data_IF_363848575440
#
_entry.id   IF_363848575440
#
_cell.length_a   1.000
_cell.length_b   1.000
_cell.length_c   1.000
_cell.angle_alpha   90.00
_cell.angle_beta   90.00
_cell.angle_gamma   90.00
#
_symmetry.space_group_name_H-M   'P 1'
#
loop_
_entity.id
_entity.type
_entity.pdbx_description
1 polymer ?
#
# COMPACT_ATOMS: atom_id res chain seq x y z
N UNK A 1 -4.64 -18.73 -23.64
CA UNK A 1 -4.07 -18.92 -22.67
C UNK A 1 -2.89 -17.89 -22.13
N UNK A 2 -2.93 -17.83 -20.69
CA UNK A 2 -2.32 -16.95 -19.89
C UNK A 2 -0.99 -16.55 -20.08
N UNK A 3 -0.28 -15.40 -20.93
CA UNK A 3 0.62 -14.97 -21.55
C UNK A 3 1.47 -14.61 -20.22
N UNK A 4 1.05 -14.89 -18.75
CA UNK A 4 1.97 -14.32 -17.92
C UNK A 4 3.14 -15.75 -17.77
N UNK A 5 4.38 -14.58 -17.72
CA UNK A 5 6.17 -15.23 -17.37
C UNK A 5 5.94 -15.66 -15.43
N UNK A 6 5.71 -16.40 -15.01
CA UNK A 6 6.40 -16.75 -13.88
C UNK A 6 8.07 -16.71 -13.55
N UNK A 7 8.91 -16.51 -14.72
CA UNK A 7 9.95 -16.99 -14.77
C UNK A 7 10.82 -15.37 -14.13
N UNK A 8 10.29 -13.93 -15.02
CA UNK A 8 10.44 -12.80 -14.64
C UNK A 8 10.39 -12.21 -13.25
N UNK A 9 11.27 -11.38 -12.80
CA UNK A 9 11.38 -10.84 -11.40
C UNK A 9 12.07 -9.34 -11.31
N UNK A 10 11.53 -8.80 -10.87
CA UNK A 10 12.08 -7.07 -10.78
C UNK A 10 13.73 -7.20 -10.56
N UNK A 11 14.59 -6.20 -10.95
CA UNK A 11 15.94 -6.23 -10.60
C UNK A 11 16.11 -6.06 -9.12
N UNK A 12 15.43 -5.30 -8.47
CA UNK A 12 15.45 -4.97 -7.07
C UNK A 12 14.19 -4.29 -6.46
N UNK A 13 13.45 -4.37 -5.07
CA UNK A 13 12.93 -3.17 -4.71
C UNK A 13 13.37 -2.49 -3.69
N UNK A 14 14.10 -2.22 -3.69
CA UNK A 14 14.76 -0.66 -2.33
C UNK A 14 16.14 0.00 -3.03
N UNK A 15 15.52 0.42 -4.23
CA UNK A 15 16.63 1.42 -5.48
C UNK A 15 15.76 3.14 -3.96
N UNK A 16 16.59 4.17 -4.39
CA UNK A 16 15.80 4.93 -4.13
C UNK A 16 14.74 5.58 -4.49
N UNK A 17 13.87 5.57 -3.82
CA UNK A 17 12.52 6.46 -4.53
C UNK A 17 12.63 7.66 -4.34
N UNK A 18 11.85 8.00 -5.26
CA UNK A 18 11.36 9.56 -5.85
C UNK A 18 10.74 10.02 -3.98
N UNK A 19 11.09 11.04 -3.49
CA UNK A 19 10.33 10.86 -1.90
C UNK A 19 8.74 11.58 -2.18
N UNK A 20 8.23 11.77 -3.57
CA UNK A 20 6.72 12.47 -3.34
C UNK A 20 5.84 10.52 -3.49
N UNK A 21 6.97 9.88 -4.53
CA UNK A 21 6.24 8.51 -5.08
C UNK A 21 6.57 7.71 -3.68
N UNK A 22 7.58 7.97 -2.80
CA UNK A 22 7.60 7.07 -1.73
C UNK A 22 6.55 7.69 -0.51
N UNK A 23 6.27 9.13 -0.35
CA UNK A 23 5.69 9.10 0.40
C UNK A 23 3.80 8.71 -0.09
N UNK A 24 3.31 8.65 -1.19
CA UNK A 24 2.32 8.17 -2.22
C UNK A 24 2.06 6.65 -2.02
N UNK A 25 2.95 5.74 -1.89
CA UNK A 25 3.52 4.44 -1.48
C UNK A 25 3.09 4.33 -0.05
N UNK A 26 3.16 5.02 0.62
CA UNK A 26 3.28 4.79 2.01
C UNK A 26 1.59 5.08 2.52
N UNK A 27 0.78 5.76 1.77
CA UNK A 27 -0.71 5.62 1.95
C UNK A 27 -1.42 4.55 1.89
N UNK A 28 -1.85 3.91 3.00
CA UNK A 28 -2.76 2.56 2.43
C UNK A 28 -4.08 2.84 2.10
N UNK A 29 -4.72 3.88 2.20
CA UNK A 29 -6.09 4.24 1.93
C UNK A 29 -6.10 3.92 0.34
N UNK A 30 -6.46 3.23 -0.51
CA UNK A 30 -7.11 3.52 -2.20
C UNK A 30 -6.92 4.46 -2.41
N UNK A 31 -8.58 5.01 -2.37
CA UNK A 31 -8.79 6.37 -2.97
C UNK A 31 -8.50 7.56 -2.64
N UNK A 32 -8.17 7.42 -1.03
CA UNK A 32 -7.26 8.92 -0.61
C UNK A 32 -5.53 8.63 -1.24
N UNK A 33 -4.93 7.71 -1.62
CA UNK A 33 -3.32 8.03 -2.64
C UNK A 33 -3.59 8.35 -3.81
N UNK A 34 -5.16 8.07 -4.65
CA UNK A 34 -5.35 8.75 -5.73
C UNK A 34 -5.49 10.56 -5.64
N UNK A 35 -6.28 10.66 -4.78
CA UNK A 35 -6.43 11.56 -4.35
C UNK A 35 -5.41 12.45 -3.90
N UNK A 36 -4.86 12.34 -3.33
CA UNK A 36 -3.45 12.78 -2.67
C UNK A 36 -2.41 13.56 -3.83
N UNK A 37 -2.07 12.01 -4.44
CA UNK A 37 -1.76 12.27 -5.95
C UNK A 37 -2.05 13.38 -7.15
N UNK A 38 -3.07 13.58 -7.25
CA UNK A 38 -4.60 14.31 -8.02
C UNK A 38 -3.46 15.88 -6.89
N UNK A 39 -3.96 15.87 -5.68
CA UNK A 39 -3.79 17.29 -5.45
C UNK A 39 -2.24 17.39 -5.62
N UNK A 40 -1.54 16.83 -5.31
CA UNK A 40 0.37 17.26 -5.41
C UNK A 40 0.25 17.34 -7.08
N UNK A 41 -0.07 16.55 -7.73
CA UNK A 41 -0.02 16.99 -9.40
C UNK A 41 -0.48 18.36 -9.96
N UNK A 42 -1.39 18.64 -9.18
CA UNK A 42 -2.15 19.72 -9.25
C UNK A 42 -1.84 21.10 -8.95
N UNK A 43 -1.40 21.34 -7.28
CA UNK A 43 -1.25 21.97 -6.63
C UNK A 43 -0.17 22.17 -5.85
N UNK A 44 0.91 21.08 -5.71
CA UNK A 44 1.90 20.84 -5.19
C UNK A 44 1.70 20.63 -4.01
N UNK A 45 2.81 19.95 -3.11
CA UNK A 45 2.58 19.38 -1.71
C UNK A 45 1.67 20.37 -0.75
N UNK A 46 1.66 21.81 -0.86
CA UNK A 46 0.89 22.29 -0.06
C UNK A 46 -0.38 22.69 -0.32
N UNK A 47 -0.75 21.70 -1.34
CA UNK A 47 -2.57 21.58 -1.63
C UNK A 47 -3.19 20.35 -0.65
N UNK A 48 -1.98 19.50 -0.42
CA UNK A 48 -2.57 18.27 0.32
C UNK A 48 -2.87 18.71 2.01
N UNK A 49 -4.61 18.63 2.32
CA UNK A 49 -4.36 18.89 3.65
C UNK A 49 -3.47 18.23 4.69
N UNK A 50 -3.61 18.53 6.16
CA UNK A 50 -2.95 18.56 6.79
C UNK A 50 -3.21 17.12 7.53
N UNK A 51 -2.35 16.03 7.88
CA UNK A 51 -2.60 14.79 8.24
C UNK A 51 -3.14 13.91 6.72
N UNK A 52 -3.76 14.34 5.82
CA UNK A 52 -4.19 13.79 4.95
C UNK A 52 -3.18 12.72 3.76
N UNK A 53 -1.76 13.33 3.53
CA UNK A 53 -0.29 12.84 2.99
C UNK A 53 0.09 11.70 4.63
N UNK A 54 -0.41 11.45 5.51
CA UNK A 54 0.24 10.70 6.14
C UNK A 54 -0.38 8.74 5.54
N UNK A 55 0.91 8.03 6.32
CA UNK A 55 0.35 7.00 6.07
C UNK A 55 -0.88 6.36 6.51
N UNK A 56 -1.39 6.53 7.23
CA UNK A 56 -2.26 6.64 8.11
C UNK A 56 -3.36 7.43 8.76
N UNK A 57 -4.27 7.93 8.37
CA UNK A 57 -5.77 8.42 8.32
C UNK A 57 -5.67 8.23 10.01
N UNK A 58 -5.78 9.57 11.46
CA UNK A 58 -6.22 9.83 12.19
C UNK A 58 -7.85 9.30 12.33
N UNK A 59 -8.38 8.50 13.61
CA UNK A 59 -9.90 8.40 13.73
C UNK A 59 -11.22 9.22 13.11
N UNK A 60 -10.77 10.79 13.29
CA UNK A 60 -11.40 11.47 13.02
C UNK A 60 -11.77 11.94 11.45
N UNK A 61 -10.40 11.76 10.59
CA UNK A 61 -10.13 11.63 9.42
C UNK A 61 -10.96 10.80 8.64
N UNK A 62 -10.65 9.74 9.29
CA UNK A 62 -10.91 8.26 8.47
C UNK A 62 -12.44 8.39 8.49
N UNK A 63 -13.38 8.76 9.47
CA UNK A 63 -14.48 8.62 9.81
C UNK A 63 -14.92 9.93 9.00
N UNK A 64 -14.62 10.81 8.91
CA UNK A 64 -14.87 12.02 7.72
C UNK A 64 -15.12 11.30 6.61
N UNK A 65 -13.88 10.99 6.27
CA UNK A 65 -13.33 10.67 4.95
C UNK A 65 -14.85 9.41 4.38
N UNK A 66 -14.89 8.63 5.50
CA UNK A 66 -15.67 7.53 4.80
C UNK A 66 -17.07 8.04 5.19
N UNK A 67 -17.55 8.41 5.47
CA UNK A 67 -18.81 9.72 4.83
C UNK A 67 -19.32 9.64 3.55
N UNK A 68 -18.24 10.20 2.69
CA UNK A 68 -18.34 10.61 1.41
C UNK A 68 -18.77 9.21 0.78
N UNK A 69 -17.88 8.16 1.05
CA UNK A 69 -18.53 6.91 0.12
C UNK A 69 -18.09 5.17 0.67
N UNK A 70 -18.31 4.50 1.16
CA UNK A 70 -18.05 3.52 1.62
C UNK A 70 -16.50 2.73 0.82
N UNK A 71 -16.12 3.26 -0.42
CA UNK A 71 -15.23 3.04 -1.04
C UNK A 71 -13.63 3.70 -0.62
N UNK A 72 -14.22 4.94 -0.10
CA UNK A 72 -13.12 5.82 0.75
C UNK A 72 -12.60 5.06 2.09
N UNK A 73 -12.98 4.09 2.54
CA UNK A 73 -12.25 3.10 3.67
C UNK A 73 -11.46 2.19 3.44
N UNK A 74 -11.89 1.66 1.74
CA UNK A 74 -10.47 0.50 1.50
C UNK A 74 -9.41 1.58 1.44
N UNK A 75 -8.51 0.28 2.39
CA UNK A 75 -7.21 0.07 2.45
C UNK A 75 -6.83 1.41 3.89
N UNK A 76 -7.93 1.92 4.31
CA UNK A 76 -7.18 2.79 5.62
C UNK A 76 -7.42 2.01 7.17
N UNK A 77 -7.77 0.37 6.62
CA UNK A 77 -7.43 -0.36 7.88
C UNK A 77 -6.47 -1.00 7.76
N UNK A 78 -5.83 -1.05 6.52
CA UNK A 78 -4.43 -1.80 6.39
C UNK A 78 -3.50 -1.14 7.43
N UNK A 79 -2.49 -1.88 8.07
CA UNK A 79 -1.28 -1.43 8.95
C UNK A 79 -0.46 -0.88 8.45
N UNK A 80 0.72 0.04 9.20
CA UNK A 80 1.30 0.67 8.42
C UNK A 80 2.13 -0.33 7.95
N UNK A 81 3.36 -0.33 6.68
CA UNK A 81 4.76 -0.90 6.73
C UNK A 81 5.51 -0.64 8.26
N UNK A 82 6.09 -2.00 8.16
CA UNK A 82 7.27 -1.60 8.90
C UNK A 82 8.63 -1.26 8.88
N UNK A 83 9.35 -0.26 9.66
CA UNK A 83 10.39 0.50 9.34
C UNK A 83 11.38 -0.59 8.38
N UNK A 84 11.82 -0.10 7.12
CA UNK A 84 12.61 -0.26 6.47
C UNK A 84 11.55 -1.78 5.36
N UNK A 85 10.52 -1.63 5.33
CA UNK A 85 9.37 -2.52 4.54
C UNK A 85 8.90 -1.45 3.44
N UNK A 86 8.78 -1.99 2.59
CA UNK A 86 8.36 -1.41 1.47
C UNK A 86 6.94 -2.23 0.82
N UNK A 87 5.83 -1.46 0.41
CA UNK A 87 5.05 -2.08 -0.57
C UNK A 87 5.19 -2.13 -1.81
N UNK A 88 5.83 -3.27 -2.47
CA UNK A 88 6.21 -4.07 -3.69
C UNK A 88 4.71 -3.94 -5.06
N UNK A 89 3.61 -4.67 -4.40
CA UNK A 89 2.49 -4.96 -5.04
C UNK A 89 1.45 -4.40 -4.03
N UNK A 90 0.32 -3.98 -5.24
CA UNK A 90 -1.39 -3.72 -4.36
C UNK A 90 -2.52 -4.61 -5.20
N UNK A 91 -3.10 -4.94 -4.48
CA UNK A 91 -4.60 -5.47 -5.00
C UNK A 91 -5.45 -4.45 -4.60
N UNK A 92 -6.44 -4.00 -5.46
CA UNK A 92 -7.73 -2.93 -5.18
C UNK A 92 -8.86 -3.87 -6.02
N UNK A 93 -9.67 -4.32 -4.59
CA UNK A 93 -11.13 -4.88 -5.36
C UNK A 93 -12.27 -3.96 -5.85
N UNK A 94 -12.46 -3.92 -6.74
CA UNK A 94 -13.76 -3.21 -7.11
C UNK A 94 -14.47 -3.44 -6.87
N UNK A 95 -15.00 -3.60 -5.14
CA UNK A 95 -16.28 -3.73 -4.81
C UNK A 95 -16.83 -2.29 -3.70
N UNK A 96 -17.99 -2.23 -3.26
CA UNK A 96 -18.84 -1.29 -2.29
C UNK A 96 -17.60 -0.49 -1.31
N UNK A 97 -16.79 -1.68 -0.78
CA UNK A 97 -15.97 -1.07 0.45
C UNK A 97 -14.40 -1.38 -0.40
N UNK A 98 -14.31 -1.46 -1.30
CA UNK A 98 -12.86 -1.20 -2.17
C UNK A 98 -11.48 -1.72 -1.30
N UNK A 99 -11.88 -2.93 -1.61
CA UNK A 99 -10.79 -3.83 -0.31
C UNK A 99 -9.65 -3.60 -1.00
N UNK A 100 -8.21 -3.64 0.25
CA UNK A 100 -6.93 -3.30 -0.49
C UNK A 100 -5.75 -4.71 0.41
N UNK A 101 -5.71 -5.39 -0.68
CA UNK A 101 -4.40 -6.54 -0.46
C UNK A 101 -2.88 -5.74 -0.41
N UNK A 102 -1.93 -5.75 0.28
CA UNK A 102 -0.97 -4.97 0.15
C UNK A 102 0.32 -6.53 0.33
N UNK A 103 1.10 -6.52 -0.58
CA UNK A 103 2.51 -7.37 -0.94
C UNK A 103 3.82 -6.22 -0.72
N UNK A 104 4.19 -7.04 0.49
CA UNK A 104 5.09 -5.74 1.48
C UNK A 104 6.88 -6.81 1.19
N UNK A 105 7.64 -5.92 1.21
CA UNK A 105 9.00 -6.72 1.07
C UNK A 105 10.12 -5.60 2.10
N UNK A 106 10.69 -6.78 2.84
CA UNK A 106 11.32 -5.74 4.13
C UNK A 106 12.63 -7.03 3.72
N UNK A 107 14.22 -5.90 3.90
CA UNK A 107 15.64 -6.78 3.76
C UNK A 107 15.60 -6.88 5.08
N UNK A 108 15.99 -8.27 5.19
CA UNK A 108 16.60 -8.73 6.56
C UNK A 108 17.74 -9.80 6.38
N UNK A 109 19.06 -8.93 6.84
CA UNK A 109 19.93 -9.53 6.36
C UNK A 109 20.51 -9.58 4.64
N UNK A 110 20.72 -10.87 4.26
CA UNK A 110 20.82 -10.71 2.76
C UNK A 110 19.65 -11.73 2.29
N UNK A 111 18.48 -11.66 2.60
CA UNK A 111 17.30 -11.48 2.05
C UNK A 111 16.25 -11.25 2.40
N UNK A 112 15.27 -11.28 1.75
CA UNK A 112 13.79 -10.53 1.53
C UNK A 112 13.00 -11.37 2.51
N UNK A 113 12.40 -10.81 3.20
CA UNK A 113 10.97 -10.99 3.86
C UNK A 113 10.45 -10.39 3.15
N UNK A 114 9.10 -11.66 3.03
CA UNK A 114 7.67 -11.32 1.95
C UNK A 114 6.84 -11.62 2.52
N UNK A 115 5.18 -10.59 3.10
CA UNK A 115 4.30 -10.47 3.21
C UNK A 115 2.93 -10.17 2.30
N UNK A 116 2.01 -10.76 2.57
CA UNK A 116 0.71 -10.30 2.24
C UNK A 116 -0.11 -9.71 3.46
N UNK A 117 -0.64 -8.47 3.24
CA UNK A 117 -1.27 -8.13 4.11
C UNK A 117 -2.26 -7.47 3.99
N UNK A 118 -3.80 -7.55 4.64
CA UNK A 118 -4.88 -7.08 4.64
C UNK A 118 -5.93 -6.36 5.37
N UNK A 119 -6.67 -5.69 4.96
CA UNK A 119 -7.59 -4.98 6.31
C UNK A 119 -8.25 -5.31 7.45
N UNK A 120 -7.65 -6.92 7.52
CA UNK A 120 -9.06 -7.30 8.62
C UNK A 120 -8.03 -8.36 8.94
N UNK A 121 -6.62 -8.20 9.98
CA UNK A 121 -5.59 -8.57 10.82
C UNK A 121 -5.23 -10.09 9.80
N UNK A 122 -5.21 -10.27 9.11
CA UNK A 122 -4.62 -11.31 8.38
C UNK A 122 -5.93 -12.49 7.96
N UNK A 123 -7.22 -12.38 8.77
CA UNK A 123 -8.32 -13.15 8.69
C UNK A 123 -8.77 -13.48 7.10
N UNK A 124 -8.69 -12.53 6.19
CA UNK A 124 -9.04 -13.07 4.81
C UNK A 124 -7.60 -13.91 3.99
N UNK A 125 -7.07 -14.05 4.44
CA UNK A 125 -5.47 -14.73 4.03
C UNK A 125 -5.42 -16.05 4.54
N UNK A 126 -5.07 -17.07 3.96
CA UNK A 126 -4.39 -18.47 4.37
C UNK A 126 -3.79 -18.24 5.02
N UNK A 127 -3.67 -19.70 5.77
CA UNK A 127 -2.31 -19.85 6.36
C UNK A 127 -1.20 -19.68 6.22
N UNK A 128 -0.64 -19.36 4.91
CA UNK A 128 1.25 -19.02 4.14
C UNK A 128 0.69 -17.91 3.05
N UNK A 129 0.88 -16.56 4.09
CA UNK A 129 0.84 -15.32 3.35
C UNK A 129 2.25 -14.70 3.65
N UNK A 130 3.61 -15.60 3.90
CA UNK A 130 4.78 -14.63 3.89
C UNK A 130 5.05 -16.13 3.83
N UNK A 131 6.60 -15.46 2.76
CA UNK A 131 8.28 -16.29 2.94
C UNK A 131 9.34 -15.03 2.68
N UNK A 132 10.10 -16.15 2.93
CA UNK A 132 11.61 -15.60 3.01
C UNK A 132 12.14 -16.06 1.08
N UNK A 133 13.21 -14.87 0.24
CA UNK A 133 13.67 -15.43 -0.55
C UNK A 133 14.98 -14.63 -0.47
N UNK A 134 15.79 -14.96 -1.53
CA UNK A 134 16.95 -14.70 -1.66
C UNK A 134 17.56 -13.33 -2.63
N UNK A 135 16.62 -13.44 -3.11
CA UNK A 135 16.00 -12.50 -4.54
C UNK A 135 14.99 -12.26 -4.89
N UNK A 136 14.07 -10.86 -5.46
CA UNK A 136 13.07 -10.54 -5.64
C UNK A 136 12.45 -11.58 -6.68
N UNK A 137 10.90 -11.60 -5.80
CA UNK A 137 10.30 -12.63 -6.79
C UNK A 137 9.64 -12.66 -7.72
#
# INVERSE_FOLDING_TARGET
>A
MSTIDYSRRPEGYFEPSDPEELMLSRITGAIRREAVRKMVREGGMDAVPEGFGNEELSEGHRRAWGLIHPMCMGGEFLLPCEPGELEIARLTIRSTTYDVLSVRAKRVKNRIRIRVDDEYDGETLNKKHSCISVRPL
#
